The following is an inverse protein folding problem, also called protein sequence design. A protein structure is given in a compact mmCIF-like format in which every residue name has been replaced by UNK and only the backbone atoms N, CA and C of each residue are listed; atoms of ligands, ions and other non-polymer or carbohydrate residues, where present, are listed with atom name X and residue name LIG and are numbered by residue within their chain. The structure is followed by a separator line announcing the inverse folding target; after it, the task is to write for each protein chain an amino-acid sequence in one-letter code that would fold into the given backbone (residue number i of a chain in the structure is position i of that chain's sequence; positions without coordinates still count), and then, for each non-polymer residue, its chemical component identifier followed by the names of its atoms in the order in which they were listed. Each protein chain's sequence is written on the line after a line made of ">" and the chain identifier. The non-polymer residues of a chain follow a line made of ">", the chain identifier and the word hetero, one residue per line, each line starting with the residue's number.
data_IF_357445952065
#
_entry.id   IF_357445952065
#
_cell.length_a   1.000
_cell.length_b   1.000
_cell.length_c   1.000
_cell.angle_alpha   90.00
_cell.angle_beta   90.00
_cell.angle_gamma   90.00
#
_symmetry.space_group_name_H-M   'P 1'
#
loop_
_entity.id
_entity.type
_entity.pdbx_description
1 polymer ?
#
# COMPACT_ATOMS: atom_id res chain seq x y z
N UNK A 1 12.99 14.77 5.20
CA UNK A 1 13.48 13.58 4.09
C UNK A 1 12.55 12.50 4.06
N UNK A 2 11.63 13.23 3.09
CA UNK A 2 10.06 12.50 2.88
C UNK A 2 10.11 11.55 1.67
N UNK A 3 10.58 9.97 2.12
CA UNK A 3 10.91 8.93 0.88
C UNK A 3 9.26 8.24 0.55
N UNK A 4 8.81 8.57 -0.02
CA UNK A 4 7.55 8.32 -0.86
C UNK A 4 6.62 9.13 -0.47
N UNK A 5 6.13 9.91 -1.20
CA UNK A 5 5.34 10.37 -1.84
C UNK A 5 4.76 9.77 -3.24
N UNK A 6 4.81 8.97 -3.44
CA UNK A 6 4.48 7.84 -4.62
C UNK A 6 3.13 8.21 -4.71
N UNK A 7 2.50 8.66 -5.85
CA UNK A 7 0.85 8.40 -5.51
C UNK A 7 0.29 6.57 -5.88
N UNK A 8 -0.33 6.28 -5.00
CA UNK A 8 -0.62 5.07 -5.24
C UNK A 8 -1.62 5.08 -6.39
N UNK A 9 -1.47 4.18 -7.28
CA UNK A 9 -2.38 3.93 -8.20
C UNK A 9 -2.89 2.60 -8.34
N UNK A 10 -3.88 2.48 -8.22
CA UNK A 10 -4.27 0.68 -8.47
C UNK A 10 -4.43 0.34 -9.95
N UNK A 11 -4.84 1.38 -10.84
CA UNK A 11 -5.91 1.52 -12.49
C UNK A 11 -4.98 2.13 -12.99
N UNK A 12 -5.00 2.15 -14.41
CA UNK A 12 -4.54 3.22 -15.90
C UNK A 12 -5.62 3.89 -16.09
N UNK A 13 -6.84 4.03 -15.93
CA UNK A 13 -8.17 4.84 -15.81
C UNK A 13 -8.05 5.65 -14.90
N UNK A 14 -7.61 5.80 -13.33
CA UNK A 14 -7.01 6.68 -12.24
C UNK A 14 -5.97 7.09 -12.77
N UNK A 15 -4.81 6.72 -13.20
CA UNK A 15 -3.36 7.52 -13.54
C UNK A 15 -4.01 8.31 -14.76
N UNK A 16 -4.60 7.63 -15.77
CA UNK A 16 -4.14 8.46 -16.94
C UNK A 16 -6.04 8.23 -17.88
N UNK A 17 -6.78 9.03 -17.32
CA UNK A 17 -8.50 9.10 -17.46
C UNK A 17 -8.56 9.24 -19.07
N UNK A 18 -7.43 9.83 -19.97
CA UNK A 18 -8.06 9.42 -21.68
C UNK A 18 -7.36 8.41 -21.76
N UNK A 19 -6.60 7.61 -21.15
CA UNK A 19 -6.52 5.78 -21.15
C UNK A 19 -7.80 5.05 -21.53
N UNK A 20 -8.94 5.55 -20.80
CA UNK A 20 -10.28 4.98 -20.31
C UNK A 20 -11.61 5.68 -21.09
N UNK A 21 -11.52 4.56 -22.46
CA UNK A 21 -12.19 5.26 -23.52
C UNK A 21 -13.56 5.86 -23.48
N UNK A 22 -14.11 5.59 -21.71
CA UNK A 22 -15.75 5.99 -21.65
C UNK A 22 -15.34 6.80 -20.33
N UNK A 23 -14.01 7.19 -19.73
CA UNK A 23 -13.93 8.30 -18.79
C UNK A 23 -14.91 9.15 -18.20
N UNK A 24 -15.38 9.73 -18.78
CA UNK A 24 -16.56 10.69 -18.34
C UNK A 24 -17.95 10.09 -18.04
N UNK A 25 -18.40 8.62 -18.17
CA UNK A 25 -19.20 8.06 -18.28
C UNK A 25 -18.76 6.38 -17.57
N UNK A 26 -17.72 6.36 -17.06
CA UNK A 26 -17.09 4.98 -16.16
C UNK A 26 -17.39 5.37 -14.67
N UNK A 27 -18.42 4.25 -14.69
CA UNK A 27 -18.69 4.20 -13.10
C UNK A 27 -17.86 2.98 -12.30
N UNK A 28 -16.95 2.73 -12.70
CA UNK A 28 -15.72 2.07 -12.56
C UNK A 28 -14.57 3.06 -12.02
N UNK A 29 -14.33 3.88 -13.12
CA UNK A 29 -13.20 4.81 -12.56
C UNK A 29 -13.60 5.44 -11.32
N UNK A 30 -14.84 5.62 -10.59
CA UNK A 30 -15.34 6.38 -9.47
C UNK A 30 -15.50 5.20 -8.18
N UNK A 31 -15.03 4.21 -8.42
CA UNK A 31 -15.48 2.88 -7.63
C UNK A 31 -13.87 2.77 -7.28
N UNK A 32 -12.83 2.80 -8.10
CA UNK A 32 -11.55 3.08 -8.26
C UNK A 32 -10.82 3.79 -7.12
N UNK A 33 -11.18 4.93 -7.70
CA UNK A 33 -10.82 6.07 -6.82
C UNK A 33 -11.13 6.19 -5.43
N UNK A 34 -12.27 5.57 -5.22
CA UNK A 34 -12.50 5.18 -3.70
C UNK A 34 -12.19 4.40 -3.14
N UNK A 35 -11.62 3.21 -3.87
CA UNK A 35 -10.68 2.25 -3.26
C UNK A 35 -8.96 2.72 -3.23
N UNK A 36 -8.53 3.53 -4.17
CA UNK A 36 -7.47 4.21 -3.66
C UNK A 36 -7.25 5.57 -2.79
N UNK A 37 -8.25 6.02 -2.28
CA UNK A 37 -8.14 7.16 -1.34
C UNK A 37 -8.60 6.18 -0.14
N UNK A 38 -9.60 5.15 0.00
CA UNK A 38 -9.20 4.17 1.33
C UNK A 38 -8.28 3.31 1.87
N UNK A 39 -6.81 3.03 0.63
CA UNK A 39 -5.79 2.39 0.94
C UNK A 39 -4.93 3.67 0.97
N UNK A 40 -4.99 4.41 0.79
CA UNK A 40 -3.92 5.95 1.33
C UNK A 40 -4.64 6.42 2.86
N UNK A 41 -5.56 6.49 3.17
CA UNK A 41 -6.07 6.66 4.12
C UNK A 41 -5.65 5.90 5.35
N UNK A 42 -5.79 3.91 4.83
CA UNK A 42 -4.68 3.16 5.85
C UNK A 42 -3.35 3.06 6.17
N UNK A 43 -2.71 3.62 5.01
CA UNK A 43 -1.33 3.88 5.04
C UNK A 43 -1.14 4.65 5.85
N UNK A 44 -1.75 5.74 5.73
CA UNK A 44 -1.34 7.09 6.74
C UNK A 44 -1.48 6.78 8.07
N UNK A 45 -2.91 6.09 8.47
CA UNK A 45 -3.04 5.50 10.23
C UNK A 45 -1.88 4.45 10.88
N UNK A 46 -0.94 4.26 9.75
CA UNK A 46 0.43 3.54 10.36
C UNK A 46 1.89 4.30 10.35
N UNK A 47 2.66 4.55 11.27
CA UNK A 47 3.52 5.33 12.03
C UNK A 47 4.74 4.09 11.40
N UNK A 48 6.02 4.62 11.54
CA UNK A 48 6.94 3.36 11.97
C UNK A 48 7.09 3.49 13.27
N UNK A 49 6.80 4.43 14.56
CA UNK A 49 6.77 3.59 15.61
C UNK A 49 6.18 2.99 16.06
N UNK A 50 4.61 2.99 15.52
CA UNK A 50 3.74 1.49 15.69
C UNK A 50 4.08 0.33 15.08
N UNK A 51 4.89 0.47 13.73
CA UNK A 51 5.37 -0.91 13.12
C UNK A 51 6.58 -1.53 14.39
N UNK A 52 6.91 -0.83 14.53
CA UNK A 52 8.27 -1.09 15.70
C UNK A 52 7.86 -1.71 16.92
N UNK A 53 6.75 -1.04 17.71
CA UNK A 53 6.23 -1.87 18.73
C UNK A 53 5.39 -3.14 18.35
N UNK A 54 4.69 -3.30 16.96
CA UNK A 54 4.23 -4.63 17.01
C UNK A 54 5.29 -5.86 16.68
N UNK A 55 5.27 -6.69 17.09
CA UNK A 55 6.62 -7.84 17.33
C UNK A 55 7.22 -7.56 15.91
N UNK A 56 8.20 -7.07 15.76
CA UNK A 56 9.46 -6.67 14.36
C UNK A 56 8.94 -8.00 13.54
N UNK A 57 8.85 -8.21 12.48
CA UNK A 57 9.09 -9.48 11.62
C UNK A 57 10.80 -10.11 11.84
N UNK A 58 11.75 -9.61 12.99
CA UNK A 58 12.72 -10.08 12.89
C UNK A 58 12.75 -11.38 13.21
N UNK A 59 12.78 -12.44 13.10
CA UNK A 59 12.92 -14.06 13.06
C UNK A 59 14.28 -13.82 14.21
N UNK A 60 13.96 -13.93 15.42
CA UNK A 60 15.37 -13.85 16.23
C UNK A 60 16.33 -15.07 15.88
N UNK A 61 17.42 -14.27 15.27
CA UNK A 61 18.24 -15.97 14.55
C UNK A 61 19.19 -17.25 16.06
N UNK A 62 18.47 -16.48 16.79
CA UNK A 62 18.91 -17.92 17.90
C UNK A 62 18.04 -19.18 17.86
N UNK A 63 17.00 -19.21 16.88
CA UNK A 63 16.64 -20.62 16.35
C UNK A 63 17.16 -21.22 15.26
N UNK A 64 17.92 -20.85 14.74
CA UNK A 64 18.60 -21.16 13.69
C UNK A 64 19.61 -21.67 13.35
N UNK A 65 20.14 -21.89 14.57
CA UNK A 65 21.88 -22.68 15.43
C UNK A 65 21.26 -24.32 16.31
N UNK A 66 20.42 -24.95 16.23
CA UNK A 66 20.31 -25.98 16.73
C UNK A 66 19.30 -27.06 16.02
N UNK A 67 20.11 -27.70 14.97
CA UNK A 67 20.14 -28.60 14.98
C UNK A 67 21.02 -29.73 15.19
N UNK A 68 21.62 -30.11 16.01
CA UNK A 68 22.88 -30.99 16.30
C UNK A 68 22.00 -32.40 15.84
N UNK A 69 23.03 -32.99 15.27
CA UNK A 69 23.32 -34.77 15.15
C UNK A 69 23.93 -35.11 14.11
#
# INVERSE_FOLDING_TARGET
>A
MSIFFSEIFLNDCVIRPESCQRSQACSIHQVWEKARSQLRDTLREVTYASLLTEDSCVIPLDRAGNRGE
#
